data_IF_923799496909
#
_entry.id   IF_923799496909
#
_cell.length_a   1.000
_cell.length_b   1.000
_cell.length_c   1.000
_cell.angle_alpha   90.00
_cell.angle_beta   90.00
_cell.angle_gamma   90.00
#
_symmetry.space_group_name_H-M   'P 1'
#
loop_
_entity.id
_entity.type
_entity.pdbx_description
1 polymer ?
#
# COMPACT_ATOMS: atom_id res chain seq x y z
N UNK A 1 -16.95 -30.80 27.30
CA UNK A 1 -17.75 -29.31 27.18
C UNK A 1 -17.43 -28.68 26.03
N UNK A 2 -18.16 -28.87 25.57
CA UNK A 2 -18.45 -28.08 24.47
C UNK A 2 -18.25 -26.46 24.88
N UNK A 3 -17.73 -25.39 25.02
CA UNK A 3 -17.94 -24.30 25.19
C UNK A 3 -18.60 -23.18 23.91
N UNK A 4 -19.93 -23.27 23.88
CA UNK A 4 -21.17 -22.61 22.83
C UNK A 4 -19.73 -21.16 22.60
N UNK A 5 -19.46 -21.28 21.20
CA UNK A 5 -19.07 -19.71 21.02
C UNK A 5 -20.28 -18.65 20.89
N UNK A 6 -20.09 -17.76 21.79
CA UNK A 6 -21.28 -16.77 21.57
C UNK A 6 -21.28 -15.93 20.11
N UNK A 7 -22.75 -15.91 20.04
CA UNK A 7 -23.29 -15.48 18.71
C UNK A 7 -22.37 -13.98 19.12
N UNK A 8 -22.50 -13.59 17.80
CA UNK A 8 -22.31 -12.04 16.86
C UNK A 8 -21.92 -10.74 18.14
N UNK A 9 -20.27 -10.86 18.36
CA UNK A 9 -20.26 -9.70 19.01
C UNK A 9 -20.03 -8.32 18.51
N UNK A 10 -20.89 -8.30 17.32
CA UNK A 10 -21.79 -6.76 16.69
C UNK A 10 -22.72 -6.64 17.25
N UNK A 11 -23.41 -7.31 18.06
CA UNK A 11 -24.67 -7.10 18.66
C UNK A 11 -24.57 -6.85 20.07
N UNK A 12 -23.37 -7.47 20.74
CA UNK A 12 -23.37 -7.20 21.58
C UNK A 12 -22.89 -5.36 22.14
N UNK A 13 -21.50 -5.05 21.44
CA UNK A 13 -21.33 -3.49 20.81
C UNK A 13 -22.33 -2.33 20.88
N UNK A 14 -23.69 -2.98 20.01
CA UNK A 14 -24.96 -2.11 19.75
C UNK A 14 -25.34 -1.53 21.21
N UNK A 15 -25.67 -2.72 22.30
CA UNK A 15 -26.18 -2.61 22.67
C UNK A 15 -25.70 -1.78 24.59
N UNK A 16 -24.84 -1.12 24.19
CA UNK A 16 -24.40 0.24 24.53
C UNK A 16 -24.85 1.43 24.99
N UNK A 17 -25.89 1.94 25.53
CA UNK A 17 -26.57 3.34 25.27
C UNK A 17 -25.60 4.65 25.28
N UNK A 18 -24.91 4.41 26.85
CA UNK A 18 -23.87 4.93 26.96
C UNK A 18 -22.47 5.05 27.24
N UNK A 19 -21.57 5.75 27.36
CA UNK A 19 -20.05 5.76 27.48
C UNK A 19 -19.65 4.81 29.25
N UNK A 20 -20.50 5.54 30.01
CA UNK A 20 -20.23 4.86 31.02
C UNK A 20 -20.99 2.82 31.15
N UNK A 21 -21.91 2.71 30.40
CA UNK A 21 -21.86 1.27 30.59
C UNK A 21 -20.90 0.94 29.21
N UNK A 22 -20.72 1.52 28.68
CA UNK A 22 -19.79 0.84 27.96
C UNK A 22 -18.22 0.89 29.04
N UNK A 23 -18.10 1.74 29.53
CA UNK A 23 -16.61 1.41 30.38
C UNK A 23 -16.74 0.85 31.47
N UNK A 24 -18.03 0.50 32.36
CA UNK A 24 -18.54 -0.59 32.91
C UNK A 24 -17.83 -1.86 32.50
N UNK A 25 -18.72 -1.72 31.74
CA UNK A 25 -18.25 -3.24 30.29
C UNK A 25 -16.98 -3.56 30.40
N UNK A 26 -16.07 -2.76 29.91
CA UNK A 26 -14.71 -3.31 29.94
C UNK A 26 -13.66 -2.97 31.24
N UNK A 27 -14.55 -2.30 32.30
CA UNK A 27 -13.60 -2.13 33.05
C UNK A 27 -14.17 -2.98 34.52
N UNK A 28 -15.42 -3.81 34.25
CA UNK A 28 -15.88 -4.96 34.75
C UNK A 28 -14.39 -6.48 35.35
N UNK A 29 -14.29 -6.68 36.36
CA UNK A 29 -13.28 -7.79 37.29
C UNK A 29 -13.11 -8.90 36.55
N UNK A 30 -14.24 -9.24 35.60
CA UNK A 30 -14.19 -10.74 34.71
C UNK A 30 -13.47 -10.04 33.63
N UNK A 31 -14.08 -9.01 32.76
CA UNK A 31 -13.36 -8.65 31.19
C UNK A 31 -11.68 -7.80 31.74
N UNK A 32 -11.81 -6.83 32.78
CA UNK A 32 -10.28 -6.70 32.77
C UNK A 32 -8.96 -7.55 32.91
N UNK A 33 -9.68 -8.86 33.24
CA UNK A 33 -8.59 -9.84 33.13
C UNK A 33 -8.45 -10.56 31.77
N UNK A 34 -9.55 -10.45 31.29
CA UNK A 34 -9.63 -11.79 30.42
C UNK A 34 -9.58 -10.85 28.56
N UNK A 35 -10.09 -9.54 28.22
CA UNK A 35 -10.03 -9.48 27.23
C UNK A 35 -9.04 -8.28 26.66
N UNK A 36 -8.23 -9.02 25.65
CA UNK A 36 -6.90 -8.03 25.23
C UNK A 36 -7.22 -7.04 25.04
N UNK A 37 -5.74 -6.13 25.36
CA UNK A 37 -6.29 -4.86 25.08
C UNK A 37 -6.33 -3.89 23.52
N UNK A 38 -6.47 -5.24 22.65
CA UNK A 38 -6.42 -4.31 20.86
C UNK A 38 -7.98 -4.96 21.26
N UNK A 39 -8.53 -5.75 21.63
CA UNK A 39 -10.08 -5.89 21.37
C UNK A 39 -11.01 -4.75 22.42
N UNK A 40 -10.51 -4.47 23.34
CA UNK A 40 -10.57 -2.83 23.96
C UNK A 40 -10.54 -2.06 23.76
N UNK A 41 -9.86 -1.76 22.69
CA UNK A 41 -9.80 -0.59 21.90
C UNK A 41 -10.32 -0.55 20.97
N UNK A 42 -10.75 -1.85 20.37
CA UNK A 42 -11.39 -2.36 19.28
C UNK A 42 -13.55 -1.89 19.48
N UNK A 43 -13.58 -2.28 20.72
CA UNK A 43 -14.72 -2.12 21.33
C UNK A 43 -15.43 -0.71 21.42
N UNK A 44 -14.27 0.18 21.08
CA UNK A 44 -14.19 1.64 22.25
C UNK A 44 -14.46 2.27 20.78
N UNK A 45 -14.30 2.13 19.71
CA UNK A 45 -13.60 2.32 18.13
C UNK A 45 -15.11 1.67 17.74
N UNK A 46 -15.55 0.67 17.98
CA UNK A 46 -16.90 0.50 17.08
C UNK A 46 -17.99 1.16 17.97
N UNK A 47 -18.03 1.18 19.16
CA UNK A 47 -19.37 2.21 19.96
C UNK A 47 -19.23 3.79 19.48
N UNK A 48 -17.93 4.27 19.38
CA UNK A 48 -18.02 5.47 18.73
C UNK A 48 -18.28 5.48 17.62
N UNK A 49 -18.29 5.10 16.54
CA UNK A 49 -18.93 5.15 15.07
C UNK A 49 -20.48 5.59 15.32
N UNK A 50 -21.28 5.03 16.59
CA UNK A 50 -22.74 5.29 16.52
C UNK A 50 -22.33 6.78 17.33
N UNK A 51 -21.83 6.96 18.00
CA UNK A 51 -21.59 8.04 19.54
C UNK A 51 -20.38 8.75 19.15
N UNK A 52 -19.90 9.86 17.28
CA UNK A 52 -19.69 10.52 17.54
C UNK A 52 -19.68 11.60 18.32
N UNK A 53 -20.01 11.63 19.19
CA UNK A 53 -20.31 12.91 20.37
C UNK A 53 -19.13 12.55 21.47
N UNK A 54 -19.15 11.69 21.59
CA UNK A 54 -18.64 10.64 23.04
C UNK A 54 -16.57 10.71 22.81
N UNK A 55 -16.52 11.12 21.77
CA UNK A 55 -15.09 10.99 21.19
C UNK A 55 -13.97 11.63 22.35
N UNK A 56 -14.83 12.98 23.00
CA UNK A 56 -13.59 13.34 24.09
C UNK A 56 -13.87 12.92 25.26
N UNK A 57 -14.57 11.84 25.06
CA UNK A 57 -14.43 10.86 26.89
C UNK A 57 -14.03 9.92 26.80
N UNK A 58 -14.03 8.95 25.53
CA UNK A 58 -13.56 7.60 25.17
C UNK A 58 -11.87 7.90 24.36
N UNK A 59 -11.56 8.93 24.11
CA UNK A 59 -10.15 9.22 22.98
C UNK A 59 -10.25 8.38 21.76
N UNK A 60 -10.95 7.35 21.39
CA UNK A 60 -10.34 7.18 20.28
C UNK A 60 -11.89 7.09 19.30
N UNK A 61 -11.83 7.40 17.98
CA UNK A 61 -12.41 7.09 16.77
C UNK A 61 -11.84 6.48 15.23
N UNK A 62 -12.62 5.87 14.62
CA UNK A 62 -12.01 5.58 13.34
C UNK A 62 -12.12 6.70 12.33
N UNK A 63 -10.72 6.86 11.29
CA UNK A 63 -11.15 7.44 10.06
C UNK A 63 -11.88 6.64 9.06
N UNK A 64 -12.18 7.96 8.53
CA UNK A 64 -13.50 7.65 7.45
C UNK A 64 -13.06 6.72 6.48
N UNK A 65 -12.01 5.70 6.19
CA UNK A 65 -11.67 4.57 5.79
C UNK A 65 -11.53 3.46 6.52
N UNK A 66 -12.07 3.73 7.61
CA UNK A 66 -12.07 2.47 8.27
C UNK A 66 -10.62 1.67 9.01
N UNK A 67 -9.79 1.77 7.97
CA UNK A 67 -8.18 1.49 8.41
C UNK A 67 -7.23 1.67 9.21
N UNK A 68 -7.90 3.18 9.83
CA UNK A 68 -6.82 3.86 10.24
C UNK A 68 -7.94 4.10 11.42
N UNK A 69 -7.00 4.65 12.63
CA UNK A 69 -7.66 5.38 13.84
C UNK A 69 -6.95 6.55 14.47
N UNK A 70 -7.78 7.12 15.19
CA UNK A 70 -7.08 8.59 16.13
C UNK A 70 -7.15 8.60 16.96
N UNK A 71 -6.03 8.15 18.30
CA UNK A 71 -6.61 8.03 19.71
C UNK A 71 -5.79 9.38 20.48
N UNK A 72 -5.92 9.38 22.12
CA UNK A 72 -5.13 10.10 22.56
C UNK A 72 -5.23 9.43 23.24
N UNK A 73 -3.64 9.13 23.84
CA UNK A 73 -3.30 8.38 25.03
C UNK A 73 -3.88 8.47 26.73
N UNK A 74 -4.02 9.84 26.65
CA UNK A 74 -4.43 10.09 28.12
C UNK A 74 -5.85 9.49 27.99
N UNK A 75 -6.96 10.33 27.30
CA UNK A 75 -8.29 10.09 27.40
C UNK A 75 -8.63 8.63 27.32
N UNK A 76 -8.14 7.97 26.18
CA UNK A 76 -8.39 6.49 26.58
C UNK A 76 -7.87 5.07 27.56
N UNK A 77 -6.66 5.90 28.18
CA UNK A 77 -6.33 5.70 29.45
C UNK A 77 -7.08 5.53 30.68
N UNK A 78 -7.54 7.27 30.36
CA UNK A 78 -8.43 7.86 31.47
C UNK A 78 -10.05 6.15 31.51
N UNK A 79 -10.64 6.09 29.95
CA UNK A 79 -11.59 5.33 29.98
C UNK A 79 -11.37 4.22 30.48
N UNK A 80 -10.11 3.35 30.31
CA UNK A 80 -10.03 1.63 30.02
C UNK A 80 -9.46 1.80 31.61
N UNK A 81 -8.85 2.48 32.57
CA UNK A 81 -8.75 2.58 33.62
C UNK A 81 -7.16 2.10 33.65
N UNK A 82 -6.57 2.50 32.46
CA UNK A 82 -5.12 2.48 32.40
C UNK A 82 -4.14 3.48 32.26
N UNK A 83 -2.57 3.30 33.00
CA UNK A 83 -2.38 4.81 32.50
C UNK A 83 -1.41 4.83 31.36
N UNK A 84 -1.46 6.06 30.71
CA UNK A 84 -0.99 6.90 29.37
C UNK A 84 -0.06 6.12 28.77
N UNK A 85 1.19 5.88 29.36
CA UNK A 85 2.11 5.33 28.67
C UNK A 85 2.50 3.65 28.83
N UNK A 86 1.27 3.39 29.86
CA UNK A 86 0.80 1.52 29.35
C UNK A 86 -0.13 1.51 28.22
N UNK A 87 -0.84 2.48 28.22
CA UNK A 87 -1.38 2.27 26.44
C UNK A 87 -0.71 2.90 25.48
N UNK A 88 0.17 3.70 25.41
CA UNK A 88 1.53 3.52 24.46
C UNK A 88 2.28 2.20 24.52
N UNK A 89 3.04 1.63 25.32
CA UNK A 89 3.53 0.35 25.11
C UNK A 89 2.44 -0.70 25.45
N UNK A 90 1.13 -0.87 25.24
CA UNK A 90 0.42 -2.06 24.60
C UNK A 90 0.14 -1.79 23.53
N UNK A 91 -0.06 -0.57 22.77
CA UNK A 91 -0.07 -0.48 21.22
C UNK A 91 0.99 -0.97 20.71
N UNK A 92 2.36 -0.56 21.32
CA UNK A 92 3.37 -1.22 20.27
C UNK A 92 3.31 -2.69 21.28
N UNK A 93 3.15 -3.40 21.46
CA UNK A 93 3.13 -5.01 21.94
C UNK A 93 2.22 -5.51 20.79
N UNK A 94 1.19 -5.06 20.77
CA UNK A 94 0.07 -5.18 20.13
C UNK A 94 0.40 -4.95 18.10
N UNK A 95 1.60 -4.70 18.31
CA UNK A 95 2.23 -4.21 16.89
C UNK A 95 1.03 -2.71 16.13
N UNK A 96 1.01 -1.88 16.68
CA UNK A 96 0.26 -0.68 15.71
C UNK A 96 1.32 0.30 15.92
N UNK A 97 1.31 0.72 14.93
CA UNK A 97 2.09 1.94 14.31
C UNK A 97 1.69 3.23 14.22
N UNK A 98 2.78 4.37 14.61
CA UNK A 98 2.24 5.78 14.48
C UNK A 98 2.02 6.20 13.55
N UNK A 99 1.43 6.74 12.73
CA UNK A 99 0.97 6.91 11.18
C UNK A 99 1.25 8.73 11.27
N UNK A 100 2.18 9.67 10.52
CA UNK A 100 2.70 10.69 10.56
C UNK A 100 0.98 11.42 9.83
N UNK A 101 0.60 12.59 10.30
CA UNK A 101 -0.38 13.16 9.87
C UNK A 101 -0.74 14.59 10.56
N UNK A 102 -1.13 14.96 9.04
CA UNK A 102 -1.11 16.96 9.66
C UNK A 102 -1.99 17.07 10.71
N UNK A 103 -1.55 18.08 11.67
CA UNK A 103 -2.71 18.60 12.87
C UNK A 103 -4.08 19.02 12.08
N UNK A 104 -3.83 19.99 10.81
CA UNK A 104 -4.88 20.36 10.33
C UNK A 104 -5.94 19.45 9.51
N UNK A 105 -5.10 18.25 8.86
CA UNK A 105 -5.97 17.40 8.37
C UNK A 105 -6.77 16.01 9.36
N UNK A 106 -6.28 16.18 10.38
CA UNK A 106 -6.91 15.96 11.45
C UNK A 106 -8.30 16.43 12.01
N UNK A 107 -8.02 17.96 12.58
CA UNK A 107 -9.14 18.87 12.88
C UNK A 107 -10.30 18.70 11.62
N UNK A 108 -9.68 19.21 10.12
CA UNK A 108 -10.43 18.76 9.33
C UNK A 108 -11.24 17.67 9.03
N UNK A 109 -10.89 16.65 9.27
CA UNK A 109 -11.65 15.11 9.73
C UNK A 109 -12.30 14.84 10.87
N UNK A 110 -11.83 15.71 11.87
CA UNK A 110 -12.57 15.33 13.14
C UNK A 110 -12.63 17.08 14.11
N UNK A 111 -13.40 17.51 13.27
CA UNK A 111 -14.03 19.01 14.02
C UNK A 111 -14.05 19.18 15.54
N UNK A 112 -14.75 18.11 16.13
CA UNK A 112 -15.43 18.08 17.44
C UNK A 112 -13.38 17.99 18.23
N UNK A 113 -12.53 17.61 17.60
CA UNK A 113 -11.26 17.44 18.50
C UNK A 113 -10.52 18.71 18.80
N UNK A 114 -11.04 19.26 20.39
CA UNK A 114 -10.49 20.47 21.03
C UNK A 114 -8.87 20.70 20.56
N UNK A 115 -7.99 19.28 20.98
CA UNK A 115 -6.35 19.81 20.98
C UNK A 115 -6.17 18.71 20.12
N UNK A 116 -5.08 18.77 18.76
CA UNK A 116 -4.20 17.93 18.53
C UNK A 116 -3.29 17.47 18.58
N UNK A 117 -2.69 18.21 19.79
CA UNK A 117 -1.43 18.30 19.91
C UNK A 117 -1.11 16.17 20.55
N UNK A 118 -2.42 15.59 21.15
CA UNK A 118 -2.40 14.53 21.62
C UNK A 118 -2.95 13.54 21.08
N UNK A 119 -3.62 13.48 19.80
CA UNK A 119 -4.08 13.01 19.08
C UNK A 119 -2.93 11.83 18.12
N UNK A 120 -3.25 10.64 17.77
CA UNK A 120 -1.97 10.04 17.21
C UNK A 120 -2.66 9.19 15.88
N UNK A 121 -2.58 8.97 14.66
CA UNK A 121 -3.33 8.68 14.22
C UNK A 121 -2.39 6.96 14.30
N UNK A 122 -3.10 6.02 14.24
CA UNK A 122 -2.53 4.27 14.15
C UNK A 122 -3.15 3.76 13.39
N UNK A 123 -2.24 2.21 13.10
CA UNK A 123 -3.04 1.33 11.86
C UNK A 123 -1.80 0.43 12.79
N UNK A 124 -2.71 -0.85 12.23
CA UNK A 124 -1.93 -2.17 12.64
C UNK A 124 -1.53 -3.09 10.86
N UNK A 125 -0.23 -2.74 10.31
CA UNK A 125 -0.31 -3.42 9.77
C UNK A 125 0.46 -5.10 9.38
N UNK A 126 0.18 -5.68 10.28
CA UNK A 126 0.58 -6.76 10.55
C UNK A 126 -0.43 -7.69 10.38
N UNK A 127 -1.32 -7.51 11.08
CA UNK A 127 -3.30 -7.73 11.14
C UNK A 127 -4.27 -7.20 10.90
N UNK A 128 -5.21 -7.98 10.62
CA UNK A 128 -6.18 -7.36 10.10
C UNK A 128 -6.87 -6.38 11.67
N UNK A 129 -6.71 -4.60 11.49
CA UNK A 129 -7.85 -4.00 12.58
C UNK A 129 -8.32 -3.29 11.92
N UNK A 130 -9.57 -2.79 11.30
CA UNK A 130 -10.37 -2.39 10.73
C UNK A 130 -11.80 -1.97 10.89
N UNK A 131 -12.49 -1.05 11.03
CA UNK A 131 -14.30 -1.02 11.02
C UNK A 131 -14.89 -2.48 11.08
N UNK A 132 -14.79 -3.14 9.45
CA UNK A 132 -15.13 -4.41 9.12
C UNK A 132 -14.82 -5.39 10.31
N UNK A 133 -13.87 -5.22 11.31
CA UNK A 133 -13.27 -6.98 11.50
C UNK A 133 -14.22 -7.67 12.70
N UNK A 134 -14.08 -8.85 12.88
CA UNK A 134 -14.92 -9.10 14.16
C UNK A 134 -14.21 -9.17 15.51
N UNK A 135 -15.22 -9.42 15.99
CA UNK A 135 -13.60 -9.72 17.78
C UNK A 135 -13.07 -10.71 17.35
N UNK A 136 -13.23 -11.84 16.90
CA UNK A 136 -12.43 -13.48 16.65
C UNK A 136 -11.04 -12.49 16.13
N UNK A 137 -11.42 -12.15 14.80
CA UNK A 137 -9.96 -11.28 14.26
C UNK A 137 -9.10 -10.32 15.20
N UNK A 138 -9.74 -9.78 15.64
CA UNK A 138 -9.19 -8.76 17.24
C UNK A 138 -8.45 -9.96 17.86
N UNK A 139 -9.35 -10.89 18.41
CA UNK A 139 -8.56 -11.70 19.53
C UNK A 139 -7.03 -12.08 18.78
N UNK A 140 -7.10 -12.56 17.77
CA UNK A 140 -6.18 -13.45 17.04
C UNK A 140 -4.87 -12.15 16.98
N UNK A 141 -4.47 -11.05 17.30
CA UNK A 141 -3.72 -10.00 17.39
C UNK A 141 -2.80 -10.42 18.31
N UNK A 142 -1.19 -10.74 18.24
CA UNK A 142 -0.56 -11.45 19.23
C UNK A 142 -0.14 -10.22 20.25
N UNK A 143 0.01 -10.26 21.36
CA UNK A 143 0.70 -9.39 22.47
C UNK A 143 2.51 -10.10 22.30
N UNK A 144 2.60 -9.03 21.92
CA UNK A 144 4.47 -9.32 22.22
C UNK A 144 4.90 -8.83 23.80
N UNK A 145 5.74 -9.69 23.95
CA UNK A 145 6.66 -9.05 25.18
C UNK A 145 7.84 -8.09 24.74
N UNK A 146 7.80 -6.71 25.61
CA UNK A 146 8.58 -5.80 25.33
C UNK A 146 10.14 -5.95 24.50
N UNK A 147 10.65 -7.29 25.04
CA UNK A 147 11.91 -7.30 25.41
C UNK A 147 12.62 -8.64 23.57
N UNK A 148 11.18 -8.87 23.08
CA UNK A 148 11.38 -8.80 21.67
C UNK A 148 10.83 -8.22 20.54
N UNK A 149 10.74 -6.83 21.05
CA UNK A 149 10.56 -5.92 19.95
C UNK A 149 11.88 -5.66 19.09
N UNK A 150 11.65 -5.73 17.81
CA UNK A 150 13.30 -5.33 17.20
C UNK A 150 13.23 -3.91 17.37
N UNK A 151 14.40 -3.39 17.49
CA UNK A 151 14.55 -2.22 18.50
C UNK A 151 15.18 -1.10 17.56
N UNK A 152 14.35 -1.08 16.25
CA UNK A 152 14.88 -0.37 15.09
C UNK A 152 13.03 -0.10 14.57
N UNK A 153 12.51 -0.22 15.52
CA UNK A 153 10.18 0.72 14.95
C UNK A 153 10.74 2.10 16.01
N UNK A 154 11.55 2.50 16.19
CA UNK A 154 11.41 4.08 17.06
C UNK A 154 11.56 4.82 15.63
N UNK A 155 10.22 5.58 15.73
CA UNK A 155 10.32 6.59 14.30
C UNK A 155 11.24 7.54 15.46
N UNK A 156 11.94 8.39 14.76
CA UNK A 156 13.16 9.44 14.93
C UNK A 156 12.17 10.43 15.41
N UNK A 157 12.12 10.24 17.04
CA UNK A 157 11.23 11.68 17.54
C UNK A 157 12.95 12.56 17.50
N UNK A 158 12.50 13.66 16.61
CA UNK A 158 13.36 14.84 16.62
C UNK A 158 12.69 15.63 18.07
N UNK A 159 14.35 15.81 18.83
CA UNK A 159 14.20 16.93 19.95
C UNK A 159 14.15 18.37 19.64
N UNK A 160 13.11 18.94 19.99
CA UNK A 160 12.99 20.28 19.50
C UNK A 160 13.43 20.60 20.75
N UNK A 161 15.14 20.89 21.48
CA UNK A 161 15.82 21.78 21.40
C UNK A 161 16.84 22.15 20.66
N UNK A 162 16.91 23.08 20.37
CA UNK A 162 18.02 23.82 19.27
C UNK A 162 19.44 23.57 20.34
N UNK A 163 20.01 23.05 19.16
CA UNK A 163 21.70 22.70 20.00
C UNK A 163 22.17 24.46 19.88
N UNK A 164 22.82 24.76 20.76
CA UNK A 164 23.86 25.77 20.82
C UNK A 164 25.18 25.28 20.44
N UNK A 165 25.61 25.63 19.36
CA UNK A 165 26.72 24.45 18.83
C UNK A 165 27.90 25.10 19.24
N UNK A 166 28.86 24.71 19.64
CA UNK A 166 30.27 25.13 19.96
C UNK A 166 31.41 25.34 18.59
N UNK A 167 32.19 26.24 19.11
CA UNK A 167 33.45 26.66 18.03
C UNK A 167 33.72 25.38 17.65
N UNK A 168 33.52 25.45 15.94
CA UNK A 168 34.89 24.64 15.32
C UNK A 168 36.01 24.54 15.71
N UNK A 169 36.81 23.22 15.96
CA UNK A 169 38.17 23.36 15.94
C UNK A 169 38.37 22.68 14.49
N UNK A 170 39.24 23.34 13.56
CA UNK A 170 39.77 22.58 12.46
C UNK A 170 41.01 21.55 13.15
N UNK A 171 40.58 20.09 12.28
CA UNK A 171 41.29 19.52 12.12
C UNK A 171 41.84 18.99 11.06
N UNK A 172 43.28 18.89 10.59
CA UNK A 172 43.68 18.15 9.57
C UNK A 172 43.33 17.28 8.97
N UNK A 173 43.21 16.96 8.29
CA UNK A 173 43.81 15.51 7.22
C UNK A 173 43.84 14.33 7.90
N UNK A 174 42.60 13.43 7.23
CA UNK A 174 42.89 12.52 6.87
C UNK A 174 43.00 11.83 5.29
N UNK A 175 43.82 11.03 5.13
CA UNK A 175 43.96 10.53 3.81
C UNK A 175 42.89 9.45 3.79
N UNK A 176 41.71 9.90 2.68
CA UNK A 176 41.08 9.07 2.16
C UNK A 176 41.84 8.56 1.14
N UNK A 177 41.40 7.08 0.83
CA UNK A 177 41.50 5.93 0.00
C UNK A 177 41.05 5.89 -0.67
N UNK A 178 40.99 6.29 -2.13
CA UNK A 178 40.40 6.65 -3.35
C UNK A 178 39.98 5.03 -3.73
N UNK A 179 39.17 4.61 -3.41
CA UNK A 179 38.28 3.67 -4.77
C UNK A 179 38.30 3.95 -6.29
N UNK A 180 38.67 3.76 -7.12
CA UNK A 180 38.19 3.87 -8.21
C UNK A 180 36.44 3.96 -8.67
N UNK A 181 36.15 5.65 -9.13
CA UNK A 181 34.81 5.55 -8.53
C UNK A 181 34.50 5.11 -10.37
N UNK A 182 33.22 4.14 -10.49
CA UNK A 182 32.45 3.80 -12.11
C UNK A 182 32.64 5.26 -12.08
N UNK A 183 32.75 5.81 -13.91
CA UNK A 183 32.10 6.77 -13.78
C UNK A 183 30.24 6.99 -13.84
N UNK A 184 29.83 8.22 -13.25
CA UNK A 184 28.36 8.13 -12.77
C UNK A 184 27.80 8.89 -13.99
N UNK A 185 27.39 7.96 -14.64
CA UNK A 185 26.42 8.34 -15.87
C UNK A 185 25.29 9.68 -15.33
N UNK A 186 25.44 10.76 -15.69
CA UNK A 186 24.42 11.97 -15.51
C UNK A 186 23.35 11.27 -16.42
N UNK A 187 22.35 11.53 -15.98
CA UNK A 187 21.21 11.54 -16.68
C UNK A 187 20.53 13.28 -16.75
N UNK A 188 20.84 13.57 -17.80
CA UNK A 188 20.79 15.53 -17.90
C UNK A 188 19.15 15.24 -18.01
N UNK A 189 18.53 15.28 -16.63
CA UNK A 189 17.23 15.92 -16.81
C UNK A 189 17.33 17.48 -16.72
N UNK A 190 17.12 18.72 -17.52
CA UNK A 190 17.06 19.28 -17.55
C UNK A 190 15.49 20.31 -16.80
N UNK A 191 16.01 19.87 -15.34
CA UNK A 191 15.03 20.80 -14.24
C UNK A 191 15.50 21.68 -14.08
N UNK A 192 14.89 23.25 -14.54
CA UNK A 192 15.20 24.11 -14.03
C UNK A 192 15.36 24.26 -12.24
N UNK A 193 15.28 23.48 -11.52
CA UNK A 193 15.33 23.89 -10.06
C UNK A 193 16.23 22.38 -9.62
N UNK A 194 17.58 23.02 -9.07
CA UNK A 194 18.53 22.43 -8.78
C UNK A 194 18.51 21.56 -7.48
N UNK A 195 17.26 21.30 -6.65
CA UNK A 195 17.67 20.97 -5.54
C UNK A 195 16.51 19.46 -5.83
N UNK A 196 14.97 20.01 -6.43
CA UNK A 196 14.34 18.62 -6.78
C UNK A 196 15.16 17.77 -7.43
N UNK A 197 15.75 18.11 -8.78
CA UNK A 197 16.68 17.38 -9.57
C UNK A 197 17.69 16.57 -8.81
N UNK A 198 18.47 16.76 -7.82
CA UNK A 198 18.92 15.44 -6.75
C UNK A 198 18.36 14.53 -6.36
N UNK A 199 17.27 15.08 -5.45
CA UNK A 199 16.32 14.04 -5.44
C UNK A 199 15.66 12.94 -6.57
N UNK A 200 15.72 13.55 -7.55
CA UNK A 200 14.67 12.52 -8.71
C UNK A 200 15.77 11.47 -9.33
N UNK A 201 17.34 12.65 -9.70
CA UNK A 201 18.77 11.79 -9.46
C UNK A 201 18.86 10.12 -8.94
N UNK A 202 18.78 10.43 -7.58
CA UNK A 202 18.58 9.45 -6.22
C UNK A 202 17.24 8.22 -6.57
N UNK A 203 16.06 8.47 -6.95
CA UNK A 203 15.36 7.48 -6.99
C UNK A 203 15.42 7.08 -8.19
N UNK A 204 16.14 7.58 -9.61
CA UNK A 204 16.20 7.20 -10.68
C UNK A 204 17.22 5.85 -10.44
N UNK A 205 18.54 6.31 -9.44
CA UNK A 205 19.61 5.45 -9.30
C UNK A 205 18.91 4.13 -8.22
N UNK A 206 18.55 4.41 -7.68
CA UNK A 206 17.67 3.73 -6.78
C UNK A 206 16.98 2.32 -7.89
N UNK A 207 16.10 2.81 -8.36
CA UNK A 207 15.18 2.06 -9.76
C UNK A 207 16.68 1.50 -10.17
N UNK A 208 17.24 2.25 -10.94
CA UNK A 208 18.20 1.55 -12.03
C UNK A 208 18.87 0.04 -11.65
N UNK A 209 19.57 0.61 -9.86
CA UNK A 209 20.07 -0.58 -9.85
C UNK A 209 19.30 -1.72 -9.04
N UNK A 210 17.38 -1.68 -9.16
CA UNK A 210 16.79 -3.00 -8.84
C UNK A 210 16.48 -3.24 -9.71
N UNK A 211 16.59 -2.98 -11.15
CA UNK A 211 16.20 -3.31 -12.64
C UNK A 211 16.83 -4.48 -12.87
N UNK A 212 16.69 -5.62 -13.90
CA UNK A 212 17.08 -6.40 -14.09
C UNK A 212 17.51 -5.92 -15.63
N UNK A 213 19.21 -6.61 -15.96
CA UNK A 213 19.64 -6.42 -17.43
C UNK A 213 20.73 -6.03 -17.50
N UNK A 214 21.16 -5.68 -18.38
CA UNK A 214 22.52 -5.08 -19.18
C UNK A 214 22.48 -3.75 -18.78
N UNK A 215 23.74 -2.87 -18.31
CA UNK A 215 23.90 -1.52 -18.50
C UNK A 215 22.82 -0.81 -19.86
N UNK A 216 23.19 -1.43 -20.93
CA UNK A 216 22.49 -0.78 -22.06
C UNK A 216 21.09 -1.11 -21.92
N UNK A 217 20.69 -2.28 -21.52
CA UNK A 217 19.25 -2.83 -22.05
C UNK A 217 18.27 -1.49 -20.88
N UNK A 218 18.81 -1.40 -19.33
CA UNK A 218 18.50 -0.44 -18.25
C UNK A 218 18.38 0.72 -18.87
N UNK A 219 19.73 1.34 -19.85
CA UNK A 219 19.35 2.40 -20.21
C UNK A 219 18.56 2.48 -21.57
N UNK A 220 17.96 1.44 -22.35
CA UNK A 220 17.25 1.38 -23.35
C UNK A 220 15.53 2.05 -22.64
N UNK A 221 15.37 1.11 -21.55
CA UNK A 221 14.21 1.50 -20.97
C UNK A 221 13.79 2.44 -20.43
N UNK A 222 14.52 3.17 -19.88
CA UNK A 222 14.75 4.88 -19.31
C UNK A 222 15.14 5.46 -20.32
N UNK A 223 15.22 5.45 -21.88
CA UNK A 223 15.04 6.41 -22.57
C UNK A 223 13.77 6.22 -23.44
N UNK A 224 13.13 5.31 -23.24
CA UNK A 224 11.68 5.02 -23.90
C UNK A 224 10.70 5.35 -23.08
N UNK A 225 10.76 5.30 -21.39
CA UNK A 225 9.99 5.63 -20.80
C UNK A 225 9.82 7.28 -20.79
N UNK A 226 11.51 7.64 -20.73
CA UNK A 226 11.35 9.22 -20.98
C UNK A 226 11.03 10.22 -21.83
N UNK A 227 11.15 8.95 -23.14
CA UNK A 227 10.37 9.71 -24.61
C UNK A 227 9.00 9.72 -23.95
N UNK A 228 8.34 8.96 -23.13
CA UNK A 228 6.93 8.89 -23.39
C UNK A 228 6.41 9.74 -22.27
N UNK A 229 7.16 9.85 -21.11
CA UNK A 229 7.13 10.92 -20.30
C UNK A 229 7.02 12.52 -20.92
N UNK A 230 7.97 12.92 -21.94
CA UNK A 230 7.52 13.86 -22.77
C UNK A 230 6.20 14.07 -23.54
N UNK A 231 5.48 13.16 -23.71
CA UNK A 231 4.04 13.43 -24.45
C UNK A 231 2.99 13.08 -23.15
N UNK A 232 3.46 13.28 -22.00
CA UNK A 232 2.57 13.78 -20.53
C UNK A 232 3.18 15.04 -20.28
N UNK A 233 3.78 15.87 -21.35
CA UNK A 233 3.94 17.30 -21.07
C UNK A 233 5.25 17.96 -20.16
N UNK A 234 6.12 16.94 -20.27
CA UNK A 234 7.44 16.98 -19.49
C UNK A 234 7.53 17.60 -18.42
N UNK A 235 6.63 16.81 -17.16
CA UNK A 235 6.49 17.92 -16.05
C UNK A 235 7.14 17.05 -14.88
N UNK A 236 7.37 18.02 -13.72
CA UNK A 236 7.80 16.81 -12.35
C UNK A 236 6.95 15.77 -12.12
N UNK A 237 5.73 16.09 -12.31
CA UNK A 237 4.99 15.38 -11.88
C UNK A 237 3.76 15.58 -12.95
N UNK A 238 2.94 14.38 -13.31
CA UNK A 238 1.90 14.45 -13.81
C UNK A 238 0.70 13.76 -13.08
N UNK A 239 -0.66 13.81 -13.37
CA UNK A 239 -1.47 13.01 -13.04
C UNK A 239 -1.78 12.01 -13.60
N UNK A 240 -2.00 11.22 -12.79
CA UNK A 240 -2.15 9.58 -13.27
C UNK A 240 -3.53 9.24 -14.06
N UNK A 241 -4.27 10.39 -14.26
CA UNK A 241 -5.13 10.30 -15.13
C UNK A 241 -4.93 10.61 -16.71
N UNK A 242 -3.95 11.13 -16.95
CA UNK A 242 -3.55 11.61 -18.03
C UNK A 242 -2.58 11.01 -17.97
N UNK A 243 -2.07 9.72 -17.85
CA UNK A 243 -1.01 8.77 -18.12
C UNK A 243 -1.95 7.82 -18.44
N UNK A 244 -2.59 7.44 -17.61
CA UNK A 244 -3.93 6.47 -17.74
C UNK A 244 -4.55 6.79 -19.33
N UNK A 245 -5.46 8.22 -19.67
CA UNK A 245 -6.22 8.27 -20.89
C UNK A 245 -4.74 8.41 -21.79
N UNK A 246 -3.52 8.72 -21.90
CA UNK A 246 -2.95 8.15 -22.70
C UNK A 246 -2.33 6.36 -23.35
N UNK A 247 -2.65 5.85 -22.03
CA UNK A 247 -2.31 4.05 -21.94
C UNK A 247 -3.53 3.37 -22.66
N UNK A 248 -4.90 4.50 -22.56
CA UNK A 248 -6.00 3.72 -22.91
C UNK A 248 -6.31 4.71 -24.37
N UNK A 249 -5.65 5.20 -25.06
CA UNK A 249 -5.92 5.86 -26.02
C UNK A 249 -6.49 5.07 -27.28
N UNK A 250 -5.89 3.60 -27.38
CA UNK A 250 -6.24 2.97 -28.40
C UNK A 250 -7.13 1.76 -28.24
N UNK A 251 -7.79 1.69 -27.02
CA UNK A 251 -8.09 0.59 -26.63
C UNK A 251 -9.97 0.66 -26.56
N UNK A 252 -10.69 0.11 -27.02
CA UNK A 252 -12.01 -0.04 -26.91
C UNK A 252 -12.67 0.80 -25.43
N UNK A 253 -13.61 1.47 -25.30
CA UNK A 253 -14.00 2.60 -24.62
C UNK A 253 -14.52 2.01 -23.20
N UNK A 254 -15.50 0.69 -23.61
CA UNK A 254 -15.80 -0.28 -22.06
C UNK A 254 -14.72 -1.45 -21.66
N UNK A 255 -14.09 -1.47 -22.27
CA UNK A 255 -12.39 -1.87 -21.61
C UNK A 255 -11.29 -0.79 -20.63
N UNK A 256 -11.46 0.60 -21.93
CA UNK A 256 -10.77 1.16 -20.94
C UNK A 256 -11.15 1.71 -19.63
N UNK A 257 -12.47 1.84 -19.42
CA UNK A 257 -13.23 2.25 -18.26
C UNK A 257 -12.63 1.55 -16.93
N UNK A 258 -12.75 -0.13 -17.77
CA UNK A 258 -12.50 -1.05 -16.49
C UNK A 258 -11.07 -0.99 -16.50
N UNK A 259 -9.83 -0.66 -17.13
CA UNK A 259 -8.95 -0.90 -17.03
C UNK A 259 -8.23 0.20 -15.91
N UNK A 260 -8.88 1.38 -16.23
CA UNK A 260 -8.29 2.84 -15.55
C UNK A 260 -8.09 2.61 -14.38
N UNK A 261 -9.30 2.09 -13.51
CA UNK A 261 -8.85 2.03 -11.75
C UNK A 261 -7.74 1.06 -11.78
N UNK A 262 -7.75 0.38 -12.32
CA UNK A 262 -6.35 -0.80 -11.67
C UNK A 262 -4.91 -0.22 -12.26
N UNK A 263 -5.06 0.49 -13.05
CA UNK A 263 -3.96 1.71 -13.92
C UNK A 263 -3.17 2.29 -12.99
N UNK A 264 -4.73 3.48 -12.61
CA UNK A 264 -4.13 4.23 -11.21
C UNK A 264 -3.71 3.87 -9.79
N UNK A 265 -4.04 2.60 -9.53
CA UNK A 265 -4.09 1.88 -8.50
C UNK A 265 -2.39 1.43 -8.76
N UNK A 266 -2.31 0.71 -9.51
CA UNK A 266 -0.07 0.48 -9.54
C UNK A 266 0.33 1.00 -10.28
N UNK A 267 -0.04 2.51 -10.74
CA UNK A 267 0.86 3.64 -10.50
C UNK A 267 1.15 4.17 -9.33
N UNK A 268 0.18 3.96 -8.82
CA UNK A 268 0.47 4.48 -7.03
C UNK A 268 0.73 3.86 -6.00
N UNK A 269 1.10 2.50 -6.27
CA UNK A 269 1.23 1.75 -5.44
C UNK A 269 2.52 1.89 -4.38
N UNK A 270 2.91 2.74 -4.73
CA UNK A 270 3.83 3.40 -3.04
C UNK A 270 3.32 3.52 -1.54
N UNK A 271 1.89 3.17 -1.63
CA UNK A 271 0.80 3.05 -0.36
C UNK A 271 0.08 4.30 -0.07
N UNK A 272 0.79 5.45 -1.21
CA UNK A 272 0.43 7.39 -0.85
C UNK A 272 -1.08 7.46 -0.83
N UNK A 273 -1.37 7.98 0.76
CA UNK A 273 -2.86 8.29 0.80
C UNK A 273 -3.13 9.34 -0.61
N UNK A 274 -4.05 8.78 -1.89
CA UNK A 274 -4.84 9.85 -2.17
C UNK A 274 -4.10 10.66 -3.53
N UNK A 275 -3.12 10.59 -3.61
CA UNK A 275 -2.28 11.54 -4.13
C UNK A 275 -2.22 11.15 -5.69
N UNK A 276 -3.47 11.86 -6.74
CA UNK A 276 -3.16 11.66 -7.75
C UNK A 276 -1.65 12.11 -9.19
N UNK A 277 -0.78 12.48 -8.15
CA UNK A 277 0.53 12.83 -9.01
C UNK A 277 1.25 11.96 -8.77
N UNK A 278 1.62 11.26 -10.12
CA UNK A 278 2.75 10.72 -10.15
C UNK A 278 4.12 11.05 -10.78
N UNK A 279 5.09 11.09 -9.82
CA UNK A 279 6.35 11.31 -10.07
C UNK A 279 7.17 10.55 -11.68
N UNK A 280 8.12 10.96 -12.44
CA UNK A 280 8.49 10.03 -13.11
C UNK A 280 9.51 8.91 -12.75
N UNK A 281 10.03 8.49 -11.53
CA UNK A 281 10.44 7.51 -10.74
C UNK A 281 9.62 6.79 -10.88
N UNK A 282 7.77 7.01 -10.59
CA UNK A 282 6.77 6.25 -10.02
C UNK A 282 6.67 5.87 -11.47
N UNK A 283 6.62 6.56 -12.71
CA UNK A 283 6.19 5.85 -13.81
C UNK A 283 7.74 5.12 -14.55
N UNK A 284 8.13 5.48 -13.92
CA UNK A 284 9.52 4.59 -14.75
C UNK A 284 9.87 3.41 -13.79
N UNK A 285 9.38 2.85 -12.69
CA UNK A 285 9.33 2.17 -11.97
C UNK A 285 7.75 0.97 -12.47
N UNK A 286 7.10 1.59 -13.04
CA UNK A 286 5.87 0.59 -13.43
C UNK A 286 5.92 0.55 -14.73
N UNK A 287 6.47 1.41 -15.89
CA UNK A 287 7.22 1.28 -17.26
C UNK A 287 8.03 -0.34 -17.31
N UNK A 288 9.20 -0.43 -16.60
CA UNK A 288 9.80 -1.37 -16.23
C UNK A 288 9.56 -2.24 -15.97
N UNK A 289 8.17 -2.15 -14.92
CA UNK A 289 7.35 -3.43 -14.67
C UNK A 289 6.82 -4.20 -15.85
N UNK A 290 6.15 -2.99 -16.28
CA UNK A 290 4.69 -3.87 -17.44
C UNK A 290 5.36 -3.39 -18.60
N UNK A 291 6.20 -2.83 -19.25
CA UNK A 291 6.39 -2.37 -20.52
C UNK A 291 5.89 -1.35 -21.09
N UNK A 292 5.75 -1.27 -22.62
CA UNK A 292 5.44 -0.01 -23.12
C UNK A 292 3.75 -0.02 -23.28
N UNK A 293 2.94 1.05 -23.25
CA UNK A 293 1.53 1.07 -23.43
C UNK A 293 0.67 -0.28 -23.96
N UNK A 294 1.28 -0.60 -25.01
CA UNK A 294 0.86 -1.83 -25.86
C UNK A 294 0.86 -2.78 -24.77
N UNK A 295 1.98 -3.22 -24.59
CA UNK A 295 2.24 -4.32 -23.51
C UNK A 295 1.27 -4.27 -22.51
N UNK A 296 1.17 -3.22 -21.92
CA UNK A 296 0.48 -2.97 -20.71
C UNK A 296 -0.86 -3.38 -20.51
N UNK A 297 -1.40 -3.57 -22.04
CA UNK A 297 -2.95 -3.58 -22.73
C UNK A 297 -2.66 -4.98 -22.38
N UNK A 298 -1.79 -5.57 -23.48
CA UNK A 298 -2.31 -7.03 -23.39
C UNK A 298 -1.50 -7.85 -22.17
N UNK A 299 -1.22 -7.30 -21.25
CA UNK A 299 -0.24 -8.22 -19.48
C UNK A 299 -1.94 -7.81 -19.43
N UNK A 300 -2.43 -6.49 -18.77
CA UNK A 300 -3.62 -6.44 -17.69
C UNK A 300 -4.84 -6.95 -18.55
N UNK A 301 -5.05 -7.06 -19.86
CA UNK A 301 -6.35 -7.97 -20.05
C UNK A 301 -6.32 -9.19 -19.88
N UNK A 302 -5.07 -9.77 -19.97
CA UNK A 302 -4.78 -11.06 -19.24
C UNK A 302 -5.02 -11.39 -17.69
N UNK A 303 -5.07 -10.27 -16.96
CA UNK A 303 -5.06 -10.47 -15.51
C UNK A 303 -6.60 -9.74 -14.94
N UNK A 304 -7.49 -9.41 -15.78
CA UNK A 304 -8.78 -8.95 -15.00
C UNK A 304 -9.67 -10.30 -15.75
N UNK A 305 -10.70 -10.48 -14.92
CA UNK A 305 -11.95 -11.51 -14.71
C UNK A 305 -12.97 -10.46 -15.32
N UNK A 306 -13.21 -10.56 -16.29
CA UNK A 306 -13.72 -9.71 -17.10
C UNK A 306 -15.52 -10.32 -17.43
N UNK A 307 -15.78 -11.59 -16.03
CA UNK A 307 -16.98 -12.28 -15.32
C UNK A 307 -17.16 -11.67 -14.37
N UNK A 308 -16.67 -10.97 -13.51
CA UNK A 308 -16.75 -10.17 -12.65
C UNK A 308 -17.14 -9.15 -12.80
N UNK A 309 -18.52 -8.57 -11.94
CA UNK A 309 -18.78 -7.68 -11.75
C UNK A 309 -18.33 -6.54 -11.48
N UNK A 310 -17.03 -6.25 -10.68
CA UNK A 310 -16.10 -5.30 -10.17
C UNK A 310 -15.00 -5.39 -10.89
N UNK A 311 -14.63 -6.73 -12.01
CA UNK A 311 -13.61 -6.77 -13.15
C UNK A 311 -12.08 -6.27 -12.02
N UNK A 312 -12.25 -7.38 -10.94
CA UNK A 312 -10.81 -7.25 -10.23
C UNK A 312 -10.16 -8.43 -11.29
N UNK A 313 -8.51 -8.37 -10.79
CA UNK A 313 -7.77 -9.15 -10.82
C UNK A 313 -8.35 -10.29 -10.39
N UNK A 314 -7.63 -11.53 -11.43
CA UNK A 314 -8.02 -13.17 -11.16
C UNK A 314 -7.22 -13.38 -9.84
N UNK A 315 -8.07 -14.11 -9.19
CA UNK A 315 -7.41 -14.66 -7.64
C UNK A 315 -6.08 -14.81 -7.75
N UNK A 316 -5.57 -15.38 -8.82
CA UNK A 316 -4.07 -15.74 -8.79
C UNK A 316 -3.36 -14.59 -9.27
N UNK A 317 -3.32 -13.54 -9.50
CA UNK A 317 -2.74 -11.95 -9.89
C UNK A 317 -3.25 -11.44 -9.14
N UNK A 318 -2.39 -11.14 -8.05
CA UNK A 318 -2.07 -10.28 -6.94
C UNK A 318 -0.71 -9.41 -7.23
N UNK A 319 -0.51 -7.84 -8.05
CA UNK A 319 0.11 -7.52 -8.05
C UNK A 319 0.90 -6.77 -6.63
N UNK A 320 -0.22 -6.21 -5.65
CA UNK A 320 0.50 -5.17 -4.66
C UNK A 320 0.62 -6.35 -3.20
N UNK A 321 0.33 -7.48 -3.35
CA UNK A 321 0.01 -8.30 -2.16
C UNK A 321 1.45 -8.27 -1.37
N UNK A 322 1.77 -7.81 -0.25
CA UNK A 322 3.03 -8.51 0.71
C UNK A 322 3.44 -9.84 0.51
N UNK A 323 4.46 -10.38 0.69
CA UNK A 323 4.98 -11.95 0.97
C UNK A 323 4.19 -12.30 2.37
N UNK A 324 3.90 -11.76 3.31
CA UNK A 324 3.00 -12.21 4.41
C UNK A 324 1.38 -12.25 3.91
N UNK A 325 1.00 -11.56 3.39
CA UNK A 325 -0.53 -11.30 3.24
C UNK A 325 -0.55 -12.67 2.09
N UNK A 326 0.41 -12.81 1.20
CA UNK A 326 0.11 -13.97 -0.27
C UNK A 326 0.18 -15.18 0.62
N UNK A 327 1.05 -15.78 1.71
CA UNK A 327 1.04 -17.01 2.20
C UNK A 327 -0.21 -17.08 3.24
N UNK A 328 -0.60 -15.81 3.98
CA UNK A 328 -1.83 -16.25 4.06
C UNK A 328 -3.05 -16.79 3.54
N UNK A 329 -3.05 -16.30 2.03
CA UNK A 329 -4.25 -16.11 1.18
C UNK A 329 -4.04 -17.80 0.24
N UNK A 330 -2.75 -17.89 0.27
CA UNK A 330 -2.24 -19.35 -0.42
C UNK A 330 -2.80 -20.55 0.73
N UNK A 331 -2.48 -20.32 2.30
CA UNK A 331 -2.93 -21.25 2.64
C UNK A 331 -4.36 -21.37 3.60
N UNK A 332 -5.26 -20.76 2.61
CA UNK A 332 -6.46 -20.55 3.01
C UNK A 332 -7.17 -21.40 2.54
N UNK A 333 -8.19 -22.36 3.36
CA UNK A 333 -9.14 -23.39 2.40
C UNK A 333 -9.60 -23.24 1.53
N UNK A 334 -9.83 -22.32 1.06
CA UNK A 334 -10.54 -21.66 -0.13
C UNK A 334 -9.68 -20.85 -1.00
N UNK A 335 -8.47 -20.50 -0.41
CA UNK A 335 -7.32 -19.92 -1.26
C UNK A 335 -7.14 -20.47 -2.60
N UNK A 336 -6.96 -19.84 -3.97
CA UNK A 336 -5.82 -20.21 -5.09
C UNK A 336 -5.04 -21.12 -4.36
N UNK A 337 -4.21 -22.04 -5.66
CA UNK A 337 -2.83 -23.30 -4.88
C UNK A 337 -2.11 -22.37 -5.73
N UNK A 338 -1.90 -20.96 -6.39
CA UNK A 338 -0.82 -20.28 -6.33
C UNK A 338 -1.44 -18.74 -6.93
N UNK A 339 -0.24 -17.98 -6.47
CA UNK A 339 -0.42 -16.49 -6.68
C UNK A 339 0.42 -16.01 -7.77
N UNK A 340 0.52 -15.00 -8.08
CA UNK A 340 1.86 -14.35 -8.98
C UNK A 340 1.30 -12.71 -8.24
N UNK A 341 2.66 -12.58 -7.89
CA UNK A 341 2.89 -11.01 -7.94
C UNK A 341 4.04 -10.28 -8.07
N UNK A 342 3.79 -8.75 -7.93
CA UNK A 342 5.61 -8.09 -8.01
C UNK A 342 6.25 -8.07 -6.85
N UNK A 343 7.66 -8.11 -7.62
CA UNK A 343 8.65 -8.25 -6.57
C UNK A 343 8.97 -6.94 -5.48
N UNK A 344 8.75 -7.15 -4.38
CA UNK A 344 9.16 -5.80 -3.97
C UNK A 344 10.28 -5.61 -3.90
N UNK A 345 11.31 -5.98 -3.90
CA UNK A 345 12.99 -5.91 -3.93
C UNK A 345 13.63 -6.12 -5.62
N UNK A 346 12.83 -6.21 -6.26
CA UNK A 346 13.43 -6.68 -8.04
C UNK A 346 12.34 -5.77 -9.05
N UNK A 347 12.42 -4.67 -10.23
CA UNK A 347 11.56 -4.61 -10.51
C UNK A 347 11.84 -4.84 -11.74
N UNK A 348 10.41 -5.47 -12.54
CA UNK A 348 10.85 -6.52 -13.76
C UNK A 348 10.63 -7.83 -13.32
N UNK A 349 10.49 -8.14 -12.29
CA UNK A 349 10.45 -9.21 -11.52
C UNK A 349 8.83 -9.96 -10.97
N UNK A 350 8.11 -11.05 -11.41
CA UNK A 350 7.51 -11.03 -10.72
C UNK A 350 7.27 -12.71 -9.91
N UNK A 351 6.87 -12.65 -8.77
CA UNK A 351 7.22 -13.93 -7.98
C UNK A 351 5.90 -14.93 -8.18
N UNK A 352 6.42 -16.11 -8.38
CA UNK A 352 5.07 -17.12 -8.53
C UNK A 352 5.22 -17.67 -7.05
N UNK A 353 4.18 -17.49 -6.42
CA UNK A 353 4.30 -19.00 -5.08
C UNK A 353 3.22 -19.55 -5.21
N UNK A 354 3.40 -20.85 -5.43
CA UNK A 354 2.77 -22.16 -5.27
C UNK A 354 2.46 -23.25 -3.94
N UNK A 355 1.36 -23.43 -3.79
CA UNK A 355 1.21 -24.07 -2.37
C UNK A 355 1.92 -25.44 -3.68
N UNK A 356 2.61 -26.30 -2.56
CA UNK A 356 2.93 -27.84 -2.53
C UNK A 356 2.07 -28.99 -1.91
N UNK A 357 1.90 -28.41 -0.69
CA UNK A 357 1.03 -29.00 0.31
C UNK A 357 0.33 -28.02 1.52
N UNK A 358 -0.72 -27.99 1.27
CA UNK A 358 -1.89 -27.05 2.15
C UNK A 358 -1.71 -27.44 3.84
N UNK A 359 -1.31 -28.96 3.94
CA UNK A 359 -1.51 -29.15 5.53
C UNK A 359 -0.22 -28.97 5.97
N UNK A 360 0.72 -29.04 5.31
CA UNK A 360 2.35 -28.87 6.17
C UNK A 360 2.52 -27.10 5.96
N UNK A 361 1.77 -26.35 4.88
CA UNK A 361 2.35 -25.34 5.23
C UNK A 361 3.08 -24.63 3.71
N UNK A 362 3.67 -25.86 3.42
CA UNK A 362 4.76 -25.36 2.40
C UNK A 362 4.69 -25.04 0.71
N UNK A 363 5.38 -24.19 0.74
CA UNK A 363 4.94 -23.05 -0.49
C UNK A 363 6.34 -22.85 -1.40
N UNK A 364 6.07 -23.32 -2.22
CA UNK A 364 7.52 -23.02 -3.31
C UNK A 364 7.44 -21.64 -3.68
N UNK A 365 8.64 -20.81 -4.23
CA UNK A 365 8.25 -19.66 -5.25
C UNK A 365 9.68 -19.46 -5.78
N UNK A 366 9.07 -19.05 -6.95
CA UNK A 366 9.67 -18.55 -8.37
C UNK A 366 10.14 -17.56 -9.07
N UNK A 367 11.03 -16.59 -9.38
CA UNK A 367 10.66 -15.57 -10.19
C UNK A 367 10.61 -15.70 -11.47
N UNK A 368 9.66 -14.82 -12.18
CA UNK A 368 9.32 -14.42 -13.36
C UNK A 368 10.05 -13.32 -13.48
N UNK A 369 11.05 -13.49 -14.90
CA UNK A 369 11.62 -12.38 -15.06
C UNK A 369 10.89 -11.96 -16.73
N UNK A 370 10.54 -10.29 -16.47
CA UNK A 370 9.95 -9.91 -17.46
C UNK A 370 10.78 -8.95 -18.38
N UNK A 371 10.78 -9.00 -19.91
CA UNK A 371 11.77 -7.82 -20.35
C UNK A 371 11.15 -6.84 -21.58
N UNK A 372 11.12 -5.69 -20.69
CA UNK A 372 10.08 -4.79 -21.11
C UNK A 372 10.63 -3.99 -22.50
N UNK A 373 11.90 -4.44 -23.69
CA UNK A 373 12.34 -4.17 -24.47
C UNK A 373 11.78 -5.35 -25.48
N UNK A 374 11.64 -6.78 -25.08
CA UNK A 374 11.07 -7.69 -25.59
C UNK A 374 10.22 -7.96 -25.09
N UNK A 375 8.85 -7.47 -24.98
CA UNK A 375 7.79 -8.00 -24.11
C UNK A 375 7.85 -9.92 -24.33
N UNK A 376 8.32 -10.32 -23.08
CA UNK A 376 8.09 -11.45 -22.39
C UNK A 376 8.67 -12.27 -21.53
N UNK A 377 8.00 -12.94 -20.86
CA UNK A 377 8.12 -13.42 -19.68
C UNK A 377 9.30 -14.67 -19.31
N UNK A 378 9.68 -15.12 -18.30
CA UNK A 378 10.61 -16.03 -18.55
C UNK A 378 10.88 -16.50 -17.12
N UNK A 379 10.91 -18.31 -16.50
CA UNK A 379 11.13 -18.66 -15.63
C UNK A 379 11.45 -19.96 -15.82
N UNK A 380 12.90 -19.78 -14.73
CA UNK A 380 13.57 -21.28 -14.99
C UNK A 380 12.86 -22.31 -13.79
N UNK A 381 12.45 -23.40 -14.43
CA UNK A 381 12.04 -24.20 -14.17
C UNK A 381 12.88 -25.56 -13.93
N UNK A 382 12.80 -26.23 -12.52
CA UNK A 382 13.69 -27.21 -12.21
C UNK A 382 13.56 -28.40 -13.59
N UNK A 383 11.70 -28.74 -13.93
CA UNK A 383 11.51 -29.85 -14.71
C UNK A 383 11.68 -29.41 -16.25
N UNK A 384 11.36 -27.81 -16.60
CA UNK A 384 11.68 -28.01 -18.18
C UNK A 384 12.58 -26.86 -18.81
N UNK A 385 13.79 -26.53 -17.26
CA UNK A 385 14.51 -25.55 -17.81
C UNK A 385 14.54 -24.40 -18.23
N UNK A 386 14.68 -23.14 -18.70
CA UNK A 386 14.17 -22.13 -19.30
C UNK A 386 13.20 -22.19 -20.19
N UNK A 387 12.15 -21.46 -20.03
CA UNK A 387 10.77 -21.63 -20.09
C UNK A 387 10.58 -20.13 -20.43
N UNK A 388 9.85 -19.44 -21.92
CA UNK A 388 9.29 -18.34 -21.91
C UNK A 388 8.47 -18.27 -22.44
N UNK A 389 7.68 -17.39 -22.83
CA UNK A 389 6.19 -16.90 -23.80
C UNK A 389 5.80 -15.39 -23.61
N UNK A 390 4.87 -14.99 -24.00
CA UNK A 390 4.97 -13.52 -24.58
C UNK A 390 3.83 -12.82 -23.53
N UNK A 391 2.88 -13.91 -23.24
CA UNK A 391 1.97 -13.43 -22.00
C UNK A 391 2.56 -14.22 -21.43
N UNK A 392 2.23 -13.64 -19.95
CA UNK A 392 1.94 -14.21 -18.80
C UNK A 392 1.09 -15.63 -18.49
N UNK A 393 -0.01 -15.32 -18.83
CA UNK A 393 -1.12 -16.31 -18.67
C UNK A 393 -0.83 -17.65 -19.72
N UNK A 394 -0.45 -17.37 -20.54
CA UNK A 394 0.00 -18.77 -21.72
C UNK A 394 1.51 -19.12 -21.04
N UNK A 395 2.27 -18.49 -20.19
CA UNK A 395 3.59 -19.06 -19.65
C UNK A 395 2.82 -19.46 -18.12
N UNK A 396 2.19 -18.97 -17.32
CA UNK A 396 1.38 -19.89 -16.42
C UNK A 396 0.70 -21.62 -16.72
N UNK A 397 -0.23 -21.03 -17.98
CA UNK A 397 -1.16 -22.08 -17.97
C UNK A 397 -0.85 -23.48 -19.41
N UNK A 398 -0.15 -22.43 -20.19
CA UNK A 398 -0.12 -23.92 -21.21
C UNK A 398 1.43 -24.28 -20.91
N UNK A 399 2.73 -23.51 -20.52
CA UNK A 399 3.61 -24.01 -20.58
C UNK A 399 4.31 -24.59 -19.43
N UNK A 400 3.47 -23.89 -17.70
CA UNK A 400 3.97 -24.68 -16.79
C UNK A 400 2.67 -25.60 -16.54
N UNK A 401 1.75 -25.18 -17.42
CA UNK A 401 0.72 -26.80 -16.95
C UNK A 401 -0.43 -26.37 -15.62
N UNK A 402 0.21 -24.80 -14.76
CA UNK A 402 -0.64 -24.70 -13.81
C UNK A 402 -2.54 -24.93 -13.96
N UNK A 403 -3.27 -25.83 -13.44
CA UNK A 403 -4.71 -25.28 -13.39
C UNK A 403 -5.08 -24.60 -12.37
N UNK A 404 -6.26 -23.98 -12.91
CA UNK A 404 -7.25 -23.14 -12.15
C UNK A 404 -7.90 -23.92 -11.62
N UNK A 405 -7.93 -24.18 -9.92
CA UNK A 405 -8.98 -24.57 -9.46
C UNK A 405 -10.40 -24.46 -10.10
N UNK A 406 -11.33 -25.46 -10.58
CA UNK A 406 -12.87 -24.54 -11.46
C UNK A 406 -13.42 -25.02 -10.18
N UNK A 407 -14.32 -23.29 -10.32
CA UNK A 407 -15.40 -23.18 -9.34
C UNK A 407 -15.28 -22.90 -7.44
N UNK A 408 -13.82 -21.24 -7.66
CA UNK A 408 -14.25 -21.02 -5.78
C UNK A 408 -14.93 -19.41 -6.83
N UNK A 409 -16.04 -19.08 -6.13
CA UNK A 409 -16.40 -17.97 -6.04
C UNK A 409 -15.83 -17.18 -5.38
N UNK A 410 -15.39 -16.76 -5.71
CA UNK A 410 -14.26 -15.53 -4.79
C UNK A 410 -14.86 -14.46 -4.85
N UNK A 411 -15.51 -13.84 -3.57
CA UNK A 411 -16.20 -12.78 -3.44
C UNK A 411 -14.95 -11.77 -3.27
N UNK A 412 -14.83 -10.99 -4.53
CA UNK A 412 -14.38 -9.91 -4.40
C UNK A 412 -13.57 -9.03 -3.15
N UNK A 413 -12.65 -9.05 -2.91
CA UNK A 413 -12.23 -8.32 -1.89
C UNK A 413 -12.38 -6.75 -2.26
N UNK A 414 -13.63 -6.40 -1.68
CA UNK A 414 -14.23 -5.03 -2.10
C UNK A 414 -13.18 -4.08 -1.94
N UNK A 415 -12.51 -3.45 -1.77
CA UNK A 415 -11.60 -2.40 -1.56
C UNK A 415 -12.29 -1.29 -1.74
N UNK A 416 -13.37 -0.72 -0.77
CA UNK A 416 -14.58 0.56 -0.68
C UNK A 416 -14.36 1.07 -2.46
N UNK A 417 -15.55 0.72 -2.68
CA UNK A 417 -15.11 2.35 -4.37
C UNK A 417 -15.04 3.25 -3.25
N UNK A 418 -14.27 4.20 -4.44
CA UNK A 418 -14.35 5.38 -4.79
C UNK A 418 -15.83 5.68 -5.32
N UNK A 419 -16.19 6.85 -4.73
CA UNK A 419 -17.60 7.41 -4.83
C UNK A 419 -17.09 8.00 -6.68
N UNK A 420 -17.64 6.99 -7.67
CA UNK A 420 -17.23 8.05 -8.77
C UNK A 420 -18.36 9.38 -8.87
N UNK A 421 -16.78 10.56 -9.28
CA UNK A 421 -17.71 11.82 -9.19
C UNK A 421 -17.47 11.70 -11.08
N UNK A 422 -19.16 11.85 -11.38
CA UNK A 422 -19.16 11.88 -12.78
C UNK A 422 -18.76 13.25 -13.38
N UNK A 423 -17.55 13.03 -14.06
CA UNK A 423 -17.13 13.85 -14.87
C UNK A 423 -18.02 14.41 -16.05
N UNK A 424 -18.65 15.58 -15.40
CA UNK A 424 -19.49 16.41 -16.83
C UNK A 424 -18.13 16.90 -17.92
N UNK A 425 -18.22 17.07 -19.22
CA UNK A 425 -17.06 17.43 -20.03
C UNK A 425 -17.23 19.01 -19.52
N UNK A 426 -16.16 19.79 -19.83
CA UNK A 426 -16.43 20.83 -19.46
C UNK A 426 -15.36 20.82 -20.81
N UNK A 427 -16.03 22.01 -22.30
CA UNK A 427 -15.71 22.52 -23.22
C UNK A 427 -14.49 23.23 -22.84
N UNK A 428 -13.27 23.45 -23.72
CA UNK A 428 -12.45 23.99 -23.71
C UNK A 428 -12.76 25.58 -24.42
N UNK A 429 -12.77 26.88 -24.16
CA UNK A 429 -13.06 27.77 -24.64
C UNK A 429 -11.57 27.88 -25.75
N UNK A 430 -11.81 28.25 -26.72
CA UNK A 430 -11.34 28.44 -28.12
C UNK A 430 -11.27 29.98 -27.98
N UNK A 431 -10.42 30.51 -27.74
CA UNK A 431 -9.65 32.17 -27.91
C UNK A 431 -9.20 32.41 -29.13
N UNK A 432 -9.64 32.88 -30.19
CA UNK A 432 -8.87 33.49 -31.15
C UNK A 432 -9.62 34.51 -31.60
N UNK A 433 -9.41 35.63 -31.72
CA UNK A 433 -10.06 36.76 -32.12
C UNK A 433 -8.97 38.12 -31.88
N UNK A 434 -8.29 37.85 -33.58
CA UNK A 434 -7.55 39.07 -34.08
C UNK A 434 -7.91 40.17 -33.40
N UNK A 435 -6.78 41.25 -32.74
CA UNK A 435 -6.85 42.60 -32.84
C UNK A 435 -6.19 43.18 -34.43
N UNK A 436 -7.24 43.58 -35.11
CA UNK A 436 -6.97 44.06 -36.46
C UNK A 436 -7.43 46.03 -36.37
N UNK A 437 -6.47 46.99 -35.74
CA UNK A 437 -6.74 48.47 -36.63
C UNK A 437 -7.75 49.06 -36.10
N UNK A 438 -7.77 50.19 -35.50
CA UNK A 438 -7.92 51.31 -35.59
C UNK A 438 -6.97 52.04 -34.15
#
# INVERSE_FOLDING_TARGET
MSEEVPADSSKRIMSFNTSAELKEFLNSSQNERRMKFAVRVFYVLQWTTSHPEAVQDTGAIWCKNGYYFICNSTLIGEFLNIRPNTINTNFRSHLFTIELSQPQLLLAEFPMIKDTRNWRKRVNHSFPFHSGCTELDIIRIPCRPLNEQPKNTQLVQYPVRAPKLPPRRIIKQVQTFEMPMTPTMKYKYEFKNSQETKEYEKDIEIIFNNMKGTKEQKDEIINKAQSLWKEFGDVPKCQSNIIVSYILKNIDLDVGEKLAPHLTKMLSSDGGSGNTDISFAQYLKFYAQYGDPATIIETLTDFIDYSSKNYVFYPWFQPDLGKINTKIRLLDEDGPDFIVRCSASKIGIFVLEVVENKSSGEISSSNIDFDPIKPSFSIISESHGLVQDKSLKSLLFDRLGLKLKQNVNFEPIIISSYSQQTYSSQQVPSQLSSQSTN
#
